data_IF_848144075992
#
_entry.id   IF_848144075992
#
_cell.length_a   1.000
_cell.length_b   1.000
_cell.length_c   1.000
_cell.angle_alpha   90.00
_cell.angle_beta   90.00
_cell.angle_gamma   90.00
#
_symmetry.space_group_name_H-M   'P 1'
#
loop_
_entity.id
_entity.type
_entity.pdbx_description
1 polymer ?
#
# COMPACT_ATOMS: atom_id res chain seq x y z
N UNK A 1 15.28 30.17 -23.28
CA UNK A 1 16.15 29.31 -22.89
C UNK A 1 15.95 28.49 -21.30
N UNK A 2 16.08 27.28 -21.44
CA UNK A 2 15.76 26.97 -20.23
C UNK A 2 16.63 26.00 -19.58
N UNK A 3 16.94 26.07 -18.37
CA UNK A 3 17.50 24.67 -18.04
C UNK A 3 16.83 23.73 -17.36
N UNK A 4 16.10 22.78 -17.51
CA UNK A 4 15.08 22.27 -16.94
C UNK A 4 15.75 21.22 -16.16
N UNK A 5 16.21 21.47 -14.94
CA UNK A 5 16.66 20.59 -14.08
C UNK A 5 15.46 20.02 -12.85
N UNK A 6 15.00 18.71 -13.20
CA UNK A 6 14.58 18.39 -12.12
C UNK A 6 14.28 16.50 -13.27
N UNK A 7 15.89 15.80 -13.37
CA UNK A 7 15.90 14.46 -13.76
C UNK A 7 15.32 13.29 -12.96
N UNK A 8 14.20 13.47 -13.02
CA UNK A 8 13.67 12.18 -12.51
C UNK A 8 14.02 11.12 -12.81
N UNK A 9 15.11 10.81 -12.53
CA UNK A 9 15.01 9.03 -13.18
C UNK A 9 15.91 8.20 -11.50
N UNK A 10 15.47 7.39 -11.12
CA UNK A 10 15.83 6.08 -10.02
C UNK A 10 16.68 5.78 -10.56
N UNK A 11 18.03 5.94 -9.91
CA UNK A 11 19.11 5.57 -10.20
C UNK A 11 19.08 3.63 -9.97
N UNK A 12 18.86 2.89 -10.52
CA UNK A 12 19.41 1.50 -10.40
C UNK A 12 21.01 1.66 -10.14
N UNK A 13 20.90 1.37 -8.70
CA UNK A 13 22.28 1.60 -7.74
C UNK A 13 22.74 -0.21 -8.41
N UNK A 14 23.63 0.19 -9.02
CA UNK A 14 24.83 -1.18 -8.29
C UNK A 14 25.08 -1.31 -6.81
N UNK A 15 24.14 -2.30 -5.93
CA UNK A 15 25.16 -2.62 -5.10
C UNK A 15 26.49 -3.51 -5.00
N UNK A 16 27.25 -3.21 -4.26
CA UNK A 16 28.72 -3.71 -4.30
C UNK A 16 28.53 -5.34 -3.45
N UNK A 17 27.47 -5.37 -2.57
CA UNK A 17 27.17 -6.64 -1.82
C UNK A 17 25.57 -6.74 -1.36
N UNK A 18 25.40 -7.78 -0.82
CA UNK A 18 23.17 -8.05 -0.45
C UNK A 18 23.50 -7.11 0.76
N UNK A 19 24.53 -6.63 1.64
CA UNK A 19 24.56 -6.45 2.87
C UNK A 19 24.08 -4.62 2.54
N UNK A 20 24.79 -3.55 1.32
CA UNK A 20 25.17 -2.37 0.89
C UNK A 20 23.40 -2.42 0.23
N UNK A 21 22.99 -3.57 -0.31
CA UNK A 21 21.71 -3.52 -0.89
C UNK A 21 20.58 -3.53 0.13
N UNK A 22 20.77 -4.50 1.56
CA UNK A 22 19.60 -4.74 1.90
C UNK A 22 19.15 -2.81 2.90
N UNK A 23 21.03 -2.02 3.19
CA UNK A 23 20.78 -1.52 3.88
C UNK A 23 20.70 -0.33 2.81
N UNK A 24 20.68 -0.02 1.79
CA UNK A 24 19.88 0.85 0.46
C UNK A 24 18.64 0.71 0.35
N UNK A 25 18.03 -0.15 0.30
CA UNK A 25 16.66 -0.71 0.06
C UNK A 25 16.13 -0.03 1.62
N UNK A 26 16.46 -0.53 2.72
CA UNK A 26 15.96 -0.30 3.65
C UNK A 26 15.37 1.41 4.05
N UNK A 27 16.78 1.67 3.60
CA UNK A 27 17.23 3.02 4.02
C UNK A 27 15.58 4.32 3.08
N UNK A 28 16.01 3.47 1.83
CA UNK A 28 14.94 4.17 0.88
C UNK A 28 13.45 4.18 1.41
N UNK A 29 12.66 2.92 1.69
CA UNK A 29 11.61 2.41 2.79
C UNK A 29 11.14 3.25 3.77
N UNK A 30 12.30 3.81 4.44
CA UNK A 30 12.31 4.59 5.26
C UNK A 30 12.07 5.87 4.85
N UNK A 31 12.66 6.59 3.85
CA UNK A 31 12.11 7.50 3.07
C UNK A 31 11.27 7.44 2.79
N UNK A 32 10.47 6.60 2.09
CA UNK A 32 9.54 6.91 0.84
C UNK A 32 8.51 6.66 2.26
N UNK A 33 8.55 6.09 3.36
CA UNK A 33 6.94 5.90 4.38
C UNK A 33 7.05 7.03 4.88
N UNK A 34 8.16 7.62 5.66
CA UNK A 34 8.31 8.96 6.50
C UNK A 34 8.28 10.05 6.00
N UNK A 35 8.93 10.49 4.75
CA UNK A 35 9.49 11.58 4.64
C UNK A 35 8.53 11.90 2.66
N UNK A 36 8.25 11.38 2.15
CA UNK A 36 7.78 11.57 0.74
C UNK A 36 6.32 11.74 1.21
N UNK A 37 6.14 12.78 0.08
CA UNK A 37 4.97 14.02 0.14
C UNK A 37 4.01 13.41 -0.79
N UNK A 38 2.83 12.45 -0.99
CA UNK A 38 2.12 11.92 -2.33
C UNK A 38 0.46 12.83 -2.26
N UNK A 39 0.67 13.70 -3.90
CA UNK A 39 -0.21 14.48 -4.05
C UNK A 39 -2.02 13.24 -3.66
N UNK A 40 -1.84 12.11 -4.34
CA UNK A 40 -3.22 11.17 -3.53
C UNK A 40 -3.50 11.19 -2.08
N UNK A 41 -2.18 11.88 -1.20
CA UNK A 41 -2.25 11.64 0.00
C UNK A 41 -2.95 13.15 0.54
N UNK A 42 -2.94 14.10 -0.71
CA UNK A 42 -2.93 15.28 0.11
C UNK A 42 -2.05 15.76 0.69
N UNK A 43 -0.48 15.40 -0.15
CA UNK A 43 0.71 15.89 0.04
C UNK A 43 1.41 15.32 1.95
N UNK A 44 0.72 14.41 2.44
CA UNK A 44 0.84 13.66 3.26
C UNK A 44 1.91 12.38 2.93
N UNK A 45 2.40 12.07 4.14
CA UNK A 45 3.71 11.08 4.07
C UNK A 45 2.62 9.82 4.31
N UNK A 46 3.14 8.62 3.64
CA UNK A 46 2.21 7.54 3.86
C UNK A 46 1.96 7.19 5.37
N UNK A 47 3.41 6.97 6.04
CA UNK A 47 3.57 6.04 7.29
C UNK A 47 2.44 7.58 8.24
N UNK A 48 2.26 8.48 7.96
CA UNK A 48 1.18 9.35 8.74
C UNK A 48 -0.35 9.00 8.39
N UNK A 49 -0.80 8.88 7.31
CA UNK A 49 -1.84 8.30 6.78
C UNK A 49 -2.19 6.95 7.37
N UNK A 50 -1.03 6.00 7.07
CA UNK A 50 -1.60 4.86 7.73
C UNK A 50 -1.56 5.01 9.03
N UNK A 51 -0.78 5.29 9.87
CA UNK A 51 -0.81 5.80 11.80
C UNK A 51 -2.28 6.50 11.84
N UNK A 52 -2.71 7.30 11.14
CA UNK A 52 -4.32 8.03 11.30
C UNK A 52 -5.19 6.92 11.04
N UNK A 53 -5.09 6.25 10.19
CA UNK A 53 -6.29 4.93 9.73
C UNK A 53 -6.16 3.82 11.05
N UNK A 54 -5.03 3.35 11.65
CA UNK A 54 -5.09 2.43 12.36
C UNK A 54 -5.41 2.57 13.77
N UNK A 55 -5.13 4.26 14.05
CA UNK A 55 -5.80 4.80 15.35
C UNK A 55 -7.08 5.11 15.18
N UNK A 56 -8.00 5.22 14.06
CA UNK A 56 -9.26 5.44 14.18
C UNK A 56 -9.88 3.63 13.81
N UNK A 57 -8.91 3.09 13.93
CA UNK A 57 -9.42 1.34 13.48
C UNK A 57 -9.82 0.76 14.78
N UNK A 58 -8.43 1.35 16.07
CA UNK A 58 -8.50 1.02 16.98
C UNK A 58 -9.02 1.37 17.82
N UNK A 59 -9.69 3.00 17.55
CA UNK A 59 -10.50 3.52 18.24
C UNK A 59 -12.61 2.91 17.78
N UNK A 60 -12.51 2.05 16.58
CA UNK A 60 -13.67 1.83 15.99
C UNK A 60 -13.82 0.20 16.36
N UNK A 61 -13.23 -0.25 17.63
CA UNK A 61 -13.50 -1.22 18.01
C UNK A 61 -14.22 -1.28 18.88
N UNK A 62 -15.53 -1.37 17.71
CA UNK A 62 -16.90 -1.24 18.02
C UNK A 62 -17.55 -2.12 17.25
N UNK A 63 -18.07 -3.43 18.05
CA UNK A 63 -18.90 -4.49 17.84
C UNK A 63 -18.60 -5.87 17.60
N UNK A 64 -18.84 -6.65 18.17
CA UNK A 64 -18.55 -7.94 17.47
C UNK A 64 -19.59 -8.59 16.58
N UNK A 65 -19.40 -8.32 15.26
CA UNK A 65 -20.01 -8.54 14.13
C UNK A 65 -20.58 -9.97 13.52
N UNK A 66 -20.51 -10.80 14.78
CA UNK A 66 -20.52 -12.23 14.44
C UNK A 66 -22.15 -12.89 14.25
N UNK A 67 -23.35 -12.05 15.04
CA UNK A 67 -24.36 -12.82 14.67
C UNK A 67 -24.73 -11.91 13.57
N UNK A 68 -24.12 -10.72 12.79
CA UNK A 68 -24.59 -10.37 11.51
C UNK A 68 -24.74 -11.16 10.47
N UNK A 69 -23.80 -12.03 10.30
CA UNK A 69 -24.21 -13.10 8.78
C UNK A 69 -25.18 -13.65 8.91
N UNK A 70 -26.08 -13.67 8.73
CA UNK A 70 -27.21 -14.09 7.83
C UNK A 70 -26.82 -14.90 6.49
N UNK A 71 -26.50 -16.28 6.74
CA UNK A 71 -25.66 -16.79 5.68
C UNK A 71 -27.33 -16.83 4.42
N UNK A 72 -26.95 -16.16 3.77
CA UNK A 72 -27.87 -16.17 2.38
C UNK A 72 -27.24 -17.39 1.22
N UNK A 73 -28.60 -17.75 1.35
CA UNK A 73 -28.05 -18.97 0.32
C UNK A 73 -27.62 -18.83 -0.60
N UNK A 74 -26.52 -19.64 -1.44
CA UNK A 74 -25.84 -19.60 -2.93
C UNK A 74 -26.75 -19.98 -3.91
N UNK A 75 -27.35 -19.18 -4.28
CA UNK A 75 -27.36 -18.65 -5.89
C UNK A 75 -27.21 -19.92 -6.76
N UNK A 76 -27.26 -20.61 -7.07
CA UNK A 76 -26.85 -21.80 -8.37
C UNK A 76 -26.45 -20.97 -9.56
N UNK A 77 -25.57 -21.05 -9.64
CA UNK A 77 -25.04 -20.64 -10.80
C UNK A 77 -25.22 -21.58 -12.02
N UNK A 78 -26.61 -21.83 -12.87
CA UNK A 78 -26.75 -22.78 -14.18
C UNK A 78 -25.21 -22.37 -14.91
N UNK A 79 -24.39 -22.99 -14.89
CA UNK A 79 -23.38 -23.05 -16.13
C UNK A 79 -24.05 -24.57 -16.53
N UNK A 80 -24.54 -24.67 -17.91
CA UNK A 80 -24.85 -25.69 -18.69
C UNK A 80 -23.86 -24.67 -20.14
N UNK A 81 -22.91 -25.51 -20.46
CA UNK A 81 -21.96 -25.59 -21.62
C UNK A 81 -20.64 -27.02 -21.43
N UNK A 82 -21.07 -27.97 -22.37
CA UNK A 82 -20.50 -28.63 -23.00
C UNK A 82 -19.85 -30.17 -22.31
N UNK A 83 -20.70 -31.28 -22.68
CA UNK A 83 -20.15 -32.72 -22.58
C UNK A 83 -20.57 -33.22 -22.91
N UNK A 84 -21.05 -34.26 -23.47
CA UNK A 84 -19.93 -35.10 -24.70
C UNK A 84 -20.99 -35.67 -25.87
#
# INVERSE_FOLDING_TARGET
>A
MCPSAVAFFISLKGYADGREAKAGIANWIAFYNGRRLHQALGYRAPMAVWRERMQAAKAVDMMDNADALATCPQQQQQTGFLAA
#
